data_IF_906683543467
#
_entry.id   IF_906683543467
#
_cell.length_a   1.000
_cell.length_b   1.000
_cell.length_c   1.000
_cell.angle_alpha   90.00
_cell.angle_beta   90.00
_cell.angle_gamma   90.00
#
_symmetry.space_group_name_H-M   'P 1'
#
loop_
_entity.id
_entity.type
_entity.pdbx_description
1 polymer ?
#
# COMPACT_ATOMS: atom_id res chain seq x y z
N UNK A 1 9.08 18.15 1.69
CA UNK A 1 7.86 17.19 1.02
C UNK A 1 6.86 17.38 0.87
N UNK A 2 6.16 16.66 -0.37
CA UNK A 2 4.89 16.68 -0.59
C UNK A 2 4.29 15.75 -0.24
N UNK A 3 3.62 15.62 0.94
CA UNK A 3 2.56 14.76 1.77
C UNK A 3 1.71 14.11 0.72
N UNK A 4 2.08 13.60 -0.33
CA UNK A 4 1.42 12.68 -1.33
C UNK A 4 0.75 11.35 -1.02
N UNK A 5 0.56 10.78 -0.18
CA UNK A 5 0.23 9.29 0.55
C UNK A 5 -0.72 9.70 1.42
N UNK A 6 -1.40 10.39 1.73
CA UNK A 6 -2.73 10.34 2.63
C UNK A 6 -4.15 10.74 1.82
N UNK A 7 -4.19 10.24 0.72
CA UNK A 7 -5.66 9.99 0.01
C UNK A 7 -6.21 8.70 0.58
N UNK A 8 -7.25 9.25 1.34
CA UNK A 8 -8.38 8.41 1.74
C UNK A 8 -8.61 6.76 1.34
N UNK A 9 -7.70 6.02 1.53
CA UNK A 9 -7.60 4.67 1.58
C UNK A 9 -8.48 4.27 2.63
N UNK A 10 -9.76 4.59 3.01
CA UNK A 10 -11.20 4.29 3.60
C UNK A 10 -11.06 3.61 4.86
N UNK A 11 -11.13 4.46 6.15
CA UNK A 11 -11.76 4.20 7.09
C UNK A 11 -11.54 2.68 7.77
N UNK A 12 -10.54 2.76 9.11
CA UNK A 12 -10.52 1.76 9.95
C UNK A 12 -11.17 0.53 9.58
N UNK A 13 -9.36 -0.23 8.88
CA UNK A 13 -9.25 -1.58 9.11
C UNK A 13 -8.70 -1.92 7.91
N UNK A 14 -7.85 -1.33 6.88
CA UNK A 14 -7.39 -1.16 5.94
C UNK A 14 -5.95 -1.42 6.51
N UNK A 15 -4.82 -2.19 5.70
CA UNK A 15 -3.66 -2.23 6.18
C UNK A 15 -2.73 -0.70 5.26
N UNK A 16 -1.42 -0.63 6.14
CA UNK A 16 -0.59 0.92 5.95
C UNK A 16 0.45 0.40 4.70
N UNK A 17 0.65 1.25 3.34
CA UNK A 17 1.48 0.73 2.63
C UNK A 17 2.62 1.88 2.69
N UNK A 18 3.51 2.02 2.95
CA UNK A 18 4.98 2.34 2.77
C UNK A 18 5.99 2.19 1.62
N UNK A 19 6.61 3.05 0.84
CA UNK A 19 7.44 2.38 -0.37
C UNK A 19 9.29 2.86 0.55
N UNK A 20 9.87 2.65 0.78
CA UNK A 20 11.37 2.39 1.17
C UNK A 20 12.41 2.34 -0.07
N UNK A 21 13.62 3.14 -0.17
CA UNK A 21 14.14 2.94 -0.99
C UNK A 21 15.19 1.23 -1.00
N UNK A 22 15.54 1.05 -0.51
CA UNK A 22 16.05 -0.59 0.18
C UNK A 22 15.13 -1.54 -0.31
N UNK A 23 13.88 -1.40 -0.73
CA UNK A 23 13.00 -2.08 -1.27
C UNK A 23 12.74 -2.56 -2.03
N UNK A 24 13.77 -1.96 -3.04
CA UNK A 24 14.16 -2.33 -4.49
C UNK A 24 12.93 -1.64 -5.65
N UNK A 25 11.85 -1.04 -4.47
CA UNK A 25 10.78 -0.58 -5.83
C UNK A 25 9.24 -1.11 -5.00
N UNK A 26 9.60 -1.83 -4.39
CA UNK A 26 8.11 -3.10 -3.27
C UNK A 26 7.81 -2.04 -2.52
N UNK A 27 6.60 -2.37 -1.94
CA UNK A 27 6.12 -1.91 -0.78
C UNK A 27 6.02 -2.76 0.32
N UNK A 28 5.73 -2.31 1.56
CA UNK A 28 5.98 -2.67 2.84
C UNK A 28 4.00 -2.39 3.35
N UNK A 29 3.30 -3.62 3.45
CA UNK A 29 1.87 -3.72 3.74
C UNK A 29 2.11 -4.02 5.65
N UNK A 30 1.60 -2.84 6.14
CA UNK A 30 1.36 -3.51 7.73
C UNK A 30 0.01 -3.26 8.13
N UNK A 31 -0.51 -4.83 8.47
CA UNK A 31 -1.68 -5.10 8.57
C UNK A 31 -2.25 -4.33 10.07
N UNK A 32 -3.71 -4.15 10.44
CA UNK A 32 -3.77 -3.90 12.04
C UNK A 32 -3.42 -4.72 13.08
N UNK A 33 -2.91 -5.93 12.67
CA UNK A 33 -2.35 -6.72 13.28
C UNK A 33 -1.32 -6.25 13.73
N UNK A 34 -0.67 -5.86 13.47
CA UNK A 34 1.00 -5.41 13.08
C UNK A 34 1.84 -6.42 12.73
N UNK A 35 1.37 -7.30 11.96
CA UNK A 35 1.90 -8.34 10.85
C UNK A 35 2.21 -7.58 9.76
N UNK A 36 3.75 -7.29 9.09
CA UNK A 36 4.05 -6.78 8.23
C UNK A 36 4.44 -7.84 6.72
N UNK A 37 4.20 -7.21 5.33
CA UNK A 37 4.54 -7.97 4.54
C UNK A 37 5.12 -6.97 3.31
N UNK A 38 6.12 -7.83 2.81
CA UNK A 38 6.89 -6.98 1.50
C UNK A 38 5.71 -7.30 -0.21
N UNK A 39 5.15 -6.51 -0.43
CA UNK A 39 3.89 -6.68 -1.66
C UNK A 39 3.96 -5.91 -2.86
N UNK A 40 4.04 -6.04 -4.15
CA UNK A 40 3.41 -5.44 -4.90
C UNK A 40 2.43 -5.04 -5.28
N UNK A 41 2.15 -3.38 -5.49
CA UNK A 41 0.57 -2.69 -5.38
C UNK A 41 0.70 -2.30 -6.46
N UNK A 42 -0.53 -2.70 -7.57
CA UNK A 42 -1.43 -1.75 -8.92
C UNK A 42 -2.42 -0.89 -7.78
N UNK A 43 -2.80 0.00 -8.37
CA UNK A 43 -3.99 0.50 -8.26
C UNK A 43 -4.71 1.37 -9.37
N UNK A 44 -5.87 0.99 -9.37
CA UNK A 44 -6.99 0.35 -10.09
C UNK A 44 -7.57 1.89 -9.86
N UNK A 45 -7.39 2.66 -11.58
CA UNK A 45 -8.26 4.03 -11.52
C UNK A 45 -9.27 3.59 -12.69
N UNK A 46 -10.83 4.35 -11.79
CA UNK A 46 -11.88 4.58 -12.60
C UNK A 46 -11.74 5.44 -14.11
N UNK A 47 -12.82 5.65 -15.23
CA UNK A 47 -12.59 6.50 -16.00
C UNK A 47 -12.26 7.82 -15.65
N UNK A 48 -12.10 8.31 -14.91
CA UNK A 48 -12.05 9.59 -14.47
C UNK A 48 -10.52 9.85 -13.53
N UNK A 49 -9.76 8.73 -13.99
CA UNK A 49 -8.57 8.76 -13.50
C UNK A 49 -8.54 8.90 -11.62
N UNK A 50 -9.44 8.65 -11.10
CA UNK A 50 -9.80 8.16 -9.60
C UNK A 50 -9.27 7.08 -9.41
N UNK A 51 -8.33 6.72 -8.21
CA UNK A 51 -8.41 5.80 -7.62
C UNK A 51 -9.59 5.05 -7.07
N UNK A 52 -9.74 3.88 -7.16
CA UNK A 52 -10.98 3.03 -6.82
C UNK A 52 -10.54 1.74 -5.93
N UNK A 53 -9.17 1.27 -6.52
CA UNK A 53 -8.86 0.08 -5.82
C UNK A 53 -7.53 -0.08 -5.66
N UNK A 54 -6.78 -0.52 -4.71
CA UNK A 54 -5.52 -1.13 -4.47
C UNK A 54 -5.53 -2.58 -4.53
N UNK A 55 -4.61 -3.33 -5.70
CA UNK A 55 -4.14 -4.93 -5.58
C UNK A 55 -3.27 -4.69 -5.08
N UNK A 56 -2.80 -5.69 -4.12
CA UNK A 56 -1.72 -6.04 -3.27
C UNK A 56 -0.97 -7.57 -3.99
N UNK A 57 -0.09 -7.75 -4.03
CA UNK A 57 0.24 -9.36 -4.00
C UNK A 57 1.34 -9.29 -3.03
N UNK A 58 1.22 -10.40 -1.81
CA UNK A 58 2.24 -10.55 -1.10
C UNK A 58 3.70 -11.44 -1.38
N UNK A 59 4.71 -10.93 -1.50
CA UNK A 59 6.15 -11.42 -2.16
C UNK A 59 6.67 -12.02 -1.03
N UNK A 60 6.78 -11.77 0.40
CA UNK A 60 6.85 -12.13 1.72
C UNK A 60 6.62 -11.45 2.66
N UNK A 61 6.07 -12.77 4.06
CA UNK A 61 6.44 -11.64 5.71
C UNK A 61 7.98 -11.22 5.51
N UNK A 62 7.10 -10.09 6.71
CA UNK A 62 8.78 -9.50 7.26
C UNK A 62 8.30 -9.60 8.71
N UNK A 63 9.94 -9.68 9.14
CA UNK A 63 10.07 -10.23 10.85
C UNK A 63 9.73 -8.83 11.45
#
# INVERSE_FOLDING_TARGET
>A
MHEMGRQRAFELGNPFYAKFEEDGGYYRKELPTGEKYLVTVEIVYDDNDMPIQIIDTIIRKLD
#
